data_IF_497127911314
#
_entry.id   IF_497127911314
#
_cell.length_a   1.000
_cell.length_b   1.000
_cell.length_c   1.000
_cell.angle_alpha   90.00
_cell.angle_beta   90.00
_cell.angle_gamma   90.00
#
_symmetry.space_group_name_H-M   'P 1'
#
loop_
_entity.id
_entity.type
_entity.pdbx_description
1 polymer ?
#
# COMPACT_ATOMS: atom_id res chain seq x y z
N UNK A 1 -5.98 26.75 24.00
CA UNK A 1 -6.66 25.79 23.69
C UNK A 1 -5.38 25.11 22.92
N UNK A 2 -5.43 23.64 22.92
CA UNK A 2 -4.96 22.71 21.89
C UNK A 2 -5.34 22.75 20.45
N UNK A 3 -5.08 22.95 19.59
CA UNK A 3 -5.81 22.78 18.49
C UNK A 3 -5.79 21.12 18.23
N UNK A 4 -6.69 20.53 17.74
CA UNK A 4 -7.21 19.22 17.32
C UNK A 4 -6.21 18.85 16.65
N UNK A 5 -5.33 18.25 16.13
CA UNK A 5 -4.70 17.80 15.29
C UNK A 5 -5.20 17.18 14.73
N UNK A 6 -5.65 17.09 12.88
CA UNK A 6 -6.61 15.99 12.50
C UNK A 6 -5.45 15.00 12.07
N UNK A 7 -5.96 13.83 12.73
CA UNK A 7 -5.20 12.76 12.40
C UNK A 7 -5.53 11.51 11.13
N UNK A 8 -4.71 11.38 10.28
CA UNK A 8 -5.01 10.12 9.13
C UNK A 8 -5.82 9.01 9.90
N UNK A 9 -6.67 8.60 9.53
CA UNK A 9 -7.32 7.53 10.00
C UNK A 9 -7.09 6.61 9.38
N UNK A 10 -5.95 5.71 9.65
CA UNK A 10 -5.45 4.23 9.10
C UNK A 10 -6.43 3.44 9.28
N UNK A 11 -7.03 3.21 9.97
CA UNK A 11 -8.14 2.10 10.15
C UNK A 11 -7.34 0.67 11.17
N UNK A 12 -7.42 -0.21 11.47
CA UNK A 12 -7.09 -1.27 11.95
C UNK A 12 -7.10 -2.09 10.80
N UNK A 13 -5.64 -2.81 10.54
CA UNK A 13 -5.73 -3.39 9.58
C UNK A 13 -4.24 -4.31 10.41
N UNK A 14 -4.15 -5.20 10.58
CA UNK A 14 -3.52 -6.69 10.49
C UNK A 14 -3.00 -7.39 9.53
N UNK A 15 -1.97 -7.44 8.83
CA UNK A 15 -1.54 -8.22 8.10
C UNK A 15 -1.11 -9.58 8.71
N UNK A 16 -1.73 -10.54 7.49
CA UNK A 16 -1.35 -11.95 7.76
C UNK A 16 -0.34 -12.40 7.59
N UNK A 17 0.48 -13.89 7.99
CA UNK A 17 1.78 -14.38 7.51
C UNK A 17 1.66 -14.59 6.23
N UNK A 18 1.02 -14.81 5.68
CA UNK A 18 0.29 -15.03 4.14
C UNK A 18 1.28 -13.70 3.35
N UNK A 19 0.51 -12.72 3.78
CA UNK A 19 0.63 -11.49 3.26
C UNK A 19 1.91 -11.46 3.61
N UNK A 20 2.51 -11.34 5.11
CA UNK A 20 4.13 -10.75 5.45
C UNK A 20 4.86 -11.39 4.77
N UNK A 21 4.90 -12.88 4.34
CA UNK A 21 5.63 -13.63 3.17
C UNK A 21 5.57 -13.14 1.99
N UNK A 22 4.63 -13.01 1.48
CA UNK A 22 4.11 -12.15 0.13
C UNK A 22 4.74 -10.81 0.04
N UNK A 23 5.11 -10.01 0.98
CA UNK A 23 5.67 -8.70 1.17
C UNK A 23 7.18 -9.04 0.88
N UNK A 24 7.44 -10.28 1.84
CA UNK A 24 9.21 -9.84 1.76
C UNK A 24 9.44 -10.39 0.36
N UNK A 25 8.83 -11.65 -0.16
CA UNK A 25 9.04 -12.00 -1.48
C UNK A 25 9.01 -10.69 -2.72
N UNK A 26 8.19 -9.49 -2.43
CA UNK A 26 7.74 -8.73 -3.25
C UNK A 26 9.11 -7.41 -3.43
N UNK A 27 9.72 -7.71 -1.98
CA UNK A 27 10.33 -6.58 -1.40
C UNK A 27 12.32 -7.19 -2.25
N UNK A 28 12.66 -8.60 -1.63
CA UNK A 28 13.38 -9.15 -2.78
C UNK A 28 13.27 -8.87 -4.47
N UNK A 29 12.20 -8.90 -5.04
CA UNK A 29 12.35 -9.15 -6.45
C UNK A 29 11.87 -7.55 -7.23
N UNK A 30 12.41 -6.26 -6.02
CA UNK A 30 12.58 -5.19 -6.06
C UNK A 30 10.88 -4.36 -6.73
N UNK A 31 9.82 -5.29 -6.18
CA UNK A 31 8.58 -4.78 -6.11
C UNK A 31 8.28 -4.29 -5.00
N UNK A 32 8.06 -2.60 -4.93
CA UNK A 32 7.43 -1.92 -3.64
C UNK A 32 6.65 -1.47 -3.96
N UNK A 33 5.92 -1.24 -3.16
CA UNK A 33 4.15 -0.91 -3.08
C UNK A 33 4.21 0.10 -1.63
N UNK A 34 3.46 1.45 -2.03
CA UNK A 34 3.95 2.79 -1.29
C UNK A 34 2.24 3.28 -1.69
N UNK A 35 2.13 4.19 -0.09
CA UNK A 35 0.76 4.71 -0.55
C UNK A 35 1.45 6.21 -0.78
N UNK A 36 1.23 6.67 -1.57
CA UNK A 36 1.17 8.44 -1.93
C UNK A 36 0.24 9.25 -1.63
N UNK A 37 0.47 10.65 -0.71
CA UNK A 37 -0.40 11.51 -0.40
C UNK A 37 -1.48 12.60 -1.38
N UNK A 38 -2.61 11.99 -2.02
CA UNK A 38 -3.39 12.64 -2.41
C UNK A 38 -3.67 13.86 -2.76
N UNK A 39 -3.86 14.61 -1.18
CA UNK A 39 -3.87 15.86 -0.72
C UNK A 39 -2.46 16.59 0.37
N UNK A 40 -2.13 17.41 -0.37
CA UNK A 40 -1.47 18.09 0.14
C UNK A 40 -2.03 18.80 1.95
N UNK A 41 -1.59 18.38 2.75
CA UNK A 41 -1.76 19.02 4.32
C UNK A 41 -1.26 17.88 5.86
N UNK A 42 -1.33 18.64 6.93
CA UNK A 42 -1.05 17.57 8.07
C UNK A 42 -1.89 16.39 8.32
N UNK A 43 -2.87 15.60 7.37
CA UNK A 43 -3.42 14.46 7.63
C UNK A 43 -4.17 14.16 6.55
N UNK A 44 -3.47 13.64 5.40
CA UNK A 44 -4.00 13.24 4.18
C UNK A 44 -5.25 11.95 4.22
N UNK A 45 -6.86 12.37 3.90
CA UNK A 45 -7.50 10.94 4.31
C UNK A 45 -7.89 10.10 2.77
N UNK A 46 -6.88 10.55 1.90
CA UNK A 46 -7.18 9.89 0.61
C UNK A 46 -5.32 9.82 0.20
N UNK A 47 -4.85 8.64 -0.57
CA UNK A 47 -3.65 8.01 -1.26
C UNK A 47 -3.61 7.77 -2.32
N UNK A 48 -3.25 7.82 -2.93
CA UNK A 48 -2.43 7.16 -4.50
C UNK A 48 -1.67 5.62 -4.05
N UNK A 49 -1.93 4.39 -4.39
CA UNK A 49 -1.21 3.47 -4.47
C UNK A 49 -0.07 3.37 -5.68
N UNK A 50 1.01 3.60 -5.03
CA UNK A 50 2.32 3.52 -6.19
C UNK A 50 3.22 2.03 -6.32
N UNK A 51 3.20 1.38 -7.48
CA UNK A 51 3.67 0.05 -7.52
C UNK A 51 5.04 0.41 -8.45
N UNK A 52 6.19 -0.12 -7.43
CA UNK A 52 7.07 0.20 -8.22
C UNK A 52 8.03 -1.15 -8.49
N UNK A 53 8.17 -1.77 -9.98
CA UNK A 53 8.62 -3.01 -10.19
C UNK A 53 9.83 -2.83 -11.24
N UNK A 54 11.06 -3.33 -10.28
CA UNK A 54 12.07 -2.90 -11.13
C UNK A 54 12.58 -1.59 -11.92
N UNK A 55 11.98 -0.85 -10.65
CA UNK A 55 12.43 0.81 -11.13
C UNK A 55 11.38 1.30 -12.07
N UNK A 56 10.37 0.65 -12.41
CA UNK A 56 8.99 1.25 -13.28
C UNK A 56 7.90 1.45 -11.99
N UNK A 57 7.76 2.49 -12.23
CA UNK A 57 6.75 3.60 -11.06
C UNK A 57 5.57 3.11 -11.79
N UNK A 58 4.44 2.53 -11.35
CA UNK A 58 2.59 2.54 -11.52
C UNK A 58 1.91 3.30 -10.78
N UNK A 59 1.33 4.18 -11.20
CA UNK A 59 0.19 4.71 -9.98
C UNK A 59 -0.97 4.33 -10.26
N UNK A 60 -1.85 4.18 -9.08
CA UNK A 60 -3.12 3.40 -9.61
C UNK A 60 -4.06 5.02 -10.20
N UNK A 61 -5.11 4.91 -11.12
CA UNK A 61 -5.76 5.66 -11.41
C UNK A 61 -6.89 6.41 -10.65
N UNK A 62 -6.87 5.40 -9.49
CA UNK A 62 -8.11 5.68 -8.58
C UNK A 62 -7.32 6.01 -7.09
N UNK A 63 -7.96 6.92 -5.91
CA UNK A 63 -7.29 7.32 -4.43
C UNK A 63 -7.57 6.46 -4.07
N UNK A 64 -7.54 6.03 -2.97
CA UNK A 64 -7.88 5.07 -1.53
C UNK A 64 -8.29 6.05 -0.46
N UNK A 65 -9.36 5.59 0.69
CA UNK A 65 -9.21 5.92 1.97
C UNK A 65 -7.67 5.59 2.37
N UNK A 66 -7.47 6.04 3.26
CA UNK A 66 -6.25 5.68 4.46
C UNK A 66 -6.60 4.63 5.24
N UNK A 67 -7.94 4.36 5.24
CA UNK A 67 -8.15 3.11 5.73
C UNK A 67 -8.01 1.62 5.22
N UNK A 68 -8.62 1.98 4.17
CA UNK A 68 -8.72 0.80 2.99
C UNK A 68 -7.07 0.43 2.21
N UNK A 69 -5.85 2.25 2.27
CA UNK A 69 -4.43 1.69 1.36
C UNK A 69 -3.72 0.58 1.68
N UNK A 70 -3.80 0.09 3.35
CA UNK A 70 -2.96 -1.20 3.61
C UNK A 70 -3.27 -2.27 3.32
N UNK A 71 -4.93 -2.64 3.37
CA UNK A 71 -5.28 -4.37 2.83
C UNK A 71 -5.08 -4.18 1.43
N UNK A 72 -5.37 -3.17 0.36
CA UNK A 72 -5.42 -3.15 -0.96
C UNK A 72 -3.65 -3.24 -1.08
N UNK A 73 -2.95 -2.47 -0.53
CA UNK A 73 -1.46 -2.72 -0.62
C UNK A 73 -0.90 -4.23 -0.26
N UNK A 74 -1.52 -4.82 0.62
CA UNK A 74 -0.99 -6.27 0.86
C UNK A 74 -1.40 -7.01 -0.15
N UNK A 75 -2.92 -6.75 -0.56
CA UNK A 75 -4.36 -7.24 -1.60
C UNK A 75 -2.66 -7.34 -2.84
N UNK A 76 -2.05 -6.16 -3.46
CA UNK A 76 -1.13 -6.19 -4.34
C UNK A 76 -0.16 -6.69 -4.13
N UNK A 77 0.77 -6.79 -2.91
CA UNK A 77 2.07 -7.83 -2.75
C UNK A 77 1.16 -9.78 -2.77
N UNK A 78 0.08 -9.77 -2.16
CA UNK A 78 -0.39 -11.18 -2.18
C UNK A 78 -0.53 -11.71 -4.18
N UNK A 79 -1.37 -10.70 -4.61
CA UNK A 79 -1.24 -10.92 -6.29
C UNK A 79 -0.20 -11.29 -6.77
N UNK A 80 0.93 -10.24 -6.54
CA UNK A 80 2.24 -10.37 -7.48
C UNK A 80 3.01 -11.90 -6.92
N UNK A 81 2.69 -12.45 -5.86
CA UNK A 81 3.52 -13.36 -5.24
C UNK A 81 2.58 -14.75 -5.98
N UNK A 82 1.59 -14.64 -5.77
CA UNK A 82 0.86 -15.82 -6.41
C UNK A 82 1.04 -15.87 -7.32
N UNK A 83 1.07 -14.60 -8.28
CA UNK A 83 1.21 -14.59 -10.34
C UNK A 83 2.63 -15.14 -10.06
N UNK A 84 3.69 -14.88 -9.52
CA UNK A 84 4.51 -15.42 -9.90
C UNK A 84 4.60 -17.40 -9.33
N UNK A 85 3.97 -17.46 -8.49
CA UNK A 85 4.16 -18.77 -7.49
C UNK A 85 3.14 -19.39 -8.88
N UNK A 86 2.43 -19.16 -9.47
CA UNK A 86 1.37 -19.85 -10.81
C UNK A 86 1.97 -20.23 -11.62
N UNK A 87 3.28 -19.58 -12.16
CA UNK A 87 4.06 -19.48 -13.18
C UNK A 87 5.29 -20.69 -13.25
N UNK A 88 4.95 -21.49 -12.02
CA UNK A 88 5.51 -22.51 -11.86
C UNK A 88 5.23 -24.07 -12.42
#
# INVERSE_FOLDING_TARGET
>A
MPKKVKKTNWGDFYRSEEQFKAMQWCIKNNIIITPLAATAGNAPQNFWIEITIQGRVSKTPKTYNAKEVYPQIYEYYKYYYDKHRNRI
#
